data_IF_256625732190
#
_entry.id   IF_256625732190
#
_cell.length_a   1.000
_cell.length_b   1.000
_cell.length_c   1.000
_cell.angle_alpha   90.00
_cell.angle_beta   90.00
_cell.angle_gamma   90.00
#
_symmetry.space_group_name_H-M   'P 1'
#
loop_
_entity.id
_entity.type
_entity.pdbx_description
1 polymer ?
#
# COMPACT_ATOMS: atom_id res chain seq x y z
N UNK A 1 12.69 10.88 2.02
CA UNK A 1 11.80 11.34 3.07
C UNK A 1 10.26 11.39 3.33
N UNK A 2 10.12 10.62 4.85
CA UNK A 2 8.95 10.88 4.94
C UNK A 2 7.64 11.35 4.43
N UNK A 3 6.41 10.85 3.71
CA UNK A 3 5.25 11.89 3.43
C UNK A 3 4.21 12.99 4.07
N UNK A 4 4.96 12.87 5.36
CA UNK A 4 4.35 14.18 6.32
C UNK A 4 5.23 15.23 6.20
N UNK A 5 6.49 15.17 6.24
CA UNK A 5 7.43 16.43 5.98
C UNK A 5 7.06 17.15 4.92
N UNK A 6 6.81 16.83 3.82
CA UNK A 6 6.54 17.46 2.81
C UNK A 6 5.49 18.31 2.56
N UNK A 7 4.17 17.68 2.88
CA UNK A 7 2.72 18.27 3.25
C UNK A 7 3.42 19.57 4.60
N UNK A 8 4.00 19.12 5.29
CA UNK A 8 4.23 20.14 6.38
C UNK A 8 4.67 21.20 6.09
N UNK A 9 5.72 20.84 5.46
CA UNK A 9 6.63 22.00 4.77
C UNK A 9 6.18 22.66 3.78
N UNK A 10 5.00 22.52 3.13
CA UNK A 10 4.10 23.52 2.25
C UNK A 10 3.39 23.88 2.63
N UNK A 11 2.10 23.24 3.76
CA UNK A 11 0.71 23.29 4.38
C UNK A 11 1.27 24.08 5.81
N UNK A 12 0.30 25.37 5.98
CA UNK A 12 0.57 25.44 7.26
C UNK A 12 -0.94 26.33 7.30
N UNK A 13 -2.03 26.45 8.97
CA UNK A 13 -2.78 27.16 9.23
C UNK A 13 -3.23 28.23 8.57
N UNK A 14 -1.96 28.81 8.98
CA UNK A 14 -1.79 30.52 8.51
C UNK A 14 -2.02 30.98 7.18
N UNK A 15 -0.97 30.07 6.61
CA UNK A 15 -0.94 30.57 4.66
C UNK A 15 -2.47 30.07 4.49
N UNK A 16 -3.19 28.94 5.09
CA UNK A 16 -4.78 28.54 4.57
C UNK A 16 -5.83 29.40 4.97
N UNK A 17 -5.55 29.89 5.93
CA UNK A 17 -6.28 31.24 6.89
C UNK A 17 -6.79 32.27 5.50
N UNK A 18 -5.91 32.41 4.88
CA UNK A 18 -5.31 33.45 3.83
C UNK A 18 -5.45 32.86 2.66
N UNK A 19 -5.90 31.55 1.87
CA UNK A 19 -6.51 31.15 0.71
C UNK A 19 -8.02 31.66 0.03
N UNK A 20 -7.82 32.12 -0.65
CA UNK A 20 -9.15 33.41 -1.14
C UNK A 20 -10.14 31.94 -0.91
N UNK A 21 -11.34 32.64 -0.40
CA UNK A 21 -13.16 32.03 -0.58
C UNK A 21 -13.19 30.74 -1.54
N UNK A 22 -13.06 31.61 -3.26
CA UNK A 22 -13.31 30.81 -4.43
C UNK A 22 -12.37 28.95 -4.49
N UNK A 23 -11.59 29.24 -3.78
CA UNK A 23 -10.48 27.96 -4.07
C UNK A 23 -11.01 27.24 -3.05
N UNK A 24 -11.20 27.15 -1.59
CA UNK A 24 -11.56 26.64 -0.10
C UNK A 24 -12.80 26.23 -0.90
N UNK A 25 -13.90 26.96 -1.36
CA UNK A 25 -15.11 26.46 -1.74
C UNK A 25 -15.37 25.42 -2.83
N UNK A 26 -14.72 25.87 -3.83
CA UNK A 26 -14.75 24.78 -4.82
C UNK A 26 -13.85 22.82 -4.33
N UNK A 27 -13.16 23.20 -3.43
CA UNK A 27 -12.31 21.69 -2.77
C UNK A 27 -13.66 21.14 -2.04
N UNK A 28 -13.95 22.38 -1.39
CA UNK A 28 -15.43 21.60 -0.71
C UNK A 28 -16.36 21.19 -1.26
N UNK A 29 -16.57 21.45 -2.26
CA UNK A 29 -17.73 20.88 -2.62
C UNK A 29 -16.91 19.62 -3.38
N UNK A 30 -16.12 19.52 -4.35
CA UNK A 30 -15.48 18.59 -4.74
C UNK A 30 -15.47 17.03 -3.59
N UNK A 31 -14.99 17.53 -2.57
CA UNK A 31 -14.62 16.79 -1.21
C UNK A 31 -16.02 15.91 -1.29
N UNK A 32 -17.67 16.85 -1.04
CA UNK A 32 -18.78 16.49 -0.90
C UNK A 32 -19.32 15.70 -1.83
N UNK A 33 -18.81 16.18 -2.97
CA UNK A 33 -19.32 14.79 -4.41
C UNK A 33 -18.39 13.46 -4.05
N UNK A 34 -17.48 13.33 -3.82
CA UNK A 34 -16.70 12.24 -3.45
C UNK A 34 -17.17 11.45 -2.55
N UNK A 35 -17.70 12.21 -1.32
CA UNK A 35 -18.56 11.93 -0.51
C UNK A 35 -20.10 11.01 -0.83
N UNK A 36 -20.25 11.32 -1.65
CA UNK A 36 -21.82 11.16 -2.56
C UNK A 36 -21.55 10.04 -3.30
N UNK A 37 -20.06 10.02 -3.85
CA UNK A 37 -20.16 8.94 -4.89
C UNK A 37 -19.45 7.71 -3.49
N UNK A 38 -19.58 7.67 -2.16
CA UNK A 38 -19.19 6.78 -1.08
C UNK A 38 -17.44 6.21 -1.60
N UNK A 39 -16.63 7.37 -2.04
CA UNK A 39 -15.24 7.20 -1.36
C UNK A 39 -14.63 7.07 -0.31
N UNK A 40 -13.80 6.27 0.15
CA UNK A 40 -13.63 5.78 1.53
C UNK A 40 -12.96 7.49 1.72
N UNK A 41 -13.56 7.68 2.75
CA UNK A 41 -12.52 8.45 4.00
C UNK A 41 -11.11 8.88 3.99
N UNK A 42 -10.25 7.62 3.76
CA UNK A 42 -8.76 7.79 3.81
C UNK A 42 -8.87 8.64 2.40
N UNK A 43 -9.31 8.50 1.34
CA UNK A 43 -9.58 9.00 0.09
C UNK A 43 -9.59 10.16 -0.42
N UNK A 44 -10.62 10.49 0.40
CA UNK A 44 -11.00 11.75 0.48
C UNK A 44 -10.10 12.85 1.28
N UNK A 45 -9.49 12.28 2.63
CA UNK A 45 -8.61 12.97 3.34
C UNK A 45 -6.93 13.42 2.61
N UNK A 46 -6.72 12.52 1.36
CA UNK A 46 -5.73 12.08 0.82
C UNK A 46 -5.79 13.33 -0.41
N UNK A 47 -7.05 13.35 -0.97
CA UNK A 47 -7.43 14.50 -1.53
C UNK A 47 -7.44 15.99 -1.25
N UNK A 48 -7.88 15.90 -0.05
CA UNK A 48 -8.12 17.34 0.41
C UNK A 48 -6.83 17.91 0.86
N UNK A 49 -5.66 16.57 1.33
CA UNK A 49 -3.88 17.02 1.45
C UNK A 49 -3.47 17.59 0.34
N UNK A 50 -3.90 17.01 -0.84
CA UNK A 50 -3.18 17.26 -1.92
C UNK A 50 -4.08 18.22 -2.59
N UNK A 51 -4.89 18.93 -2.60
CA UNK A 51 -5.27 19.90 -3.00
C UNK A 51 -5.25 21.21 -1.65
N UNK A 52 -5.15 20.92 -0.73
CA UNK A 52 -4.32 22.00 -0.34
C UNK A 52 -3.17 22.59 -0.16
N UNK A 53 -2.03 21.92 -0.58
CA UNK A 53 -0.60 21.73 -1.26
C UNK A 53 -0.54 22.73 -2.60
N UNK A 54 -2.20 22.75 -3.30
CA UNK A 54 -1.92 23.28 -4.51
C UNK A 54 -2.59 24.68 -4.58
N UNK A 55 -3.59 25.04 -3.41
CA UNK A 55 -4.10 26.33 -3.02
C UNK A 55 -3.09 27.34 -2.22
N UNK A 56 -2.20 26.70 -1.35
CA UNK A 56 -1.34 27.21 -0.81
C UNK A 56 -0.01 27.49 -2.07
N UNK A 57 0.00 27.04 -2.63
CA UNK A 57 1.32 27.39 -3.86
C UNK A 57 0.36 28.58 -4.77
N UNK A 58 -1.25 28.43 -4.63
CA UNK A 58 -1.28 29.45 -5.94
C UNK A 58 -1.61 30.99 -4.82
N UNK A 59 -1.88 30.94 -3.34
CA UNK A 59 -1.64 31.89 -2.64
C UNK A 59 -0.19 32.78 -2.91
N UNK A 60 0.88 31.66 -2.50
CA UNK A 60 2.52 32.38 -2.39
C UNK A 60 3.28 32.55 -3.65
N UNK A 61 2.76 32.20 -4.68
CA UNK A 61 3.28 32.00 -5.98
C UNK A 61 2.24 32.70 -6.94
N UNK A 62 1.08 32.87 -6.65
CA UNK A 62 0.24 33.11 -8.24
C UNK A 62 -0.60 34.82 -7.42
N UNK A 63 -0.71 35.09 -6.52
CA UNK A 63 -1.11 36.56 -5.94
C UNK A 63 -2.72 35.87 -5.55
N UNK A 64 -2.62 34.64 -4.69
CA UNK A 64 -3.96 34.21 -4.45
C UNK A 64 -5.23 34.19 -5.46
N UNK A 65 -4.97 33.97 -6.70
CA UNK A 65 -5.99 34.64 -7.97
C UNK A 65 -7.11 32.89 -7.60
N UNK A 66 -8.08 33.17 -8.24
CA UNK A 66 -9.19 31.80 -8.18
C UNK A 66 -8.58 31.28 -9.50
N UNK A 67 -8.36 29.87 -9.42
CA UNK A 67 -8.04 28.97 -10.21
C UNK A 67 -8.22 28.89 -11.57
N UNK A 68 -9.83 29.78 -11.56
CA UNK A 68 -10.76 29.90 -12.89
C UNK A 68 -9.97 30.67 -13.60
N UNK A 69 -8.87 31.45 -12.99
CA UNK A 69 -8.20 32.46 -13.64
C UNK A 69 -6.74 32.10 -14.50
N UNK A 70 -6.30 30.31 -13.98
CA UNK A 70 -5.49 29.82 -14.56
C UNK A 70 -5.62 29.20 -15.74
N UNK A 71 -4.57 28.90 -16.18
CA UNK A 71 -4.35 28.35 -18.02
C UNK A 71 -3.22 27.55 -17.53
N UNK A 72 -3.23 26.58 -18.83
CA UNK A 72 -1.83 25.31 -18.54
C UNK A 72 -0.82 26.28 -17.83
N UNK A 73 -0.21 27.05 -18.65
CA UNK A 73 1.25 28.15 -18.26
C UNK A 73 1.31 27.91 -16.82
N UNK A 74 0.28 27.82 -15.57
CA UNK A 74 0.62 27.91 -14.20
C UNK A 74 0.24 26.53 -13.52
N UNK A 75 -0.18 25.68 -14.24
CA UNK A 75 -0.41 24.08 -14.10
C UNK A 75 1.00 23.91 -14.35
N UNK A 76 1.90 24.10 -15.65
CA UNK A 76 2.90 23.20 -15.85
C UNK A 76 3.57 24.20 -14.49
N UNK A 77 4.04 25.39 -14.69
CA UNK A 77 4.88 26.11 -13.30
C UNK A 77 4.91 25.21 -11.90
N UNK A 78 3.46 24.97 -11.23
CA UNK A 78 3.25 24.13 -10.42
C UNK A 78 3.71 22.73 -10.67
N UNK A 79 3.95 22.06 -11.67
CA UNK A 79 4.74 20.93 -11.98
C UNK A 79 6.04 21.01 -11.71
N UNK A 80 6.84 21.94 -12.24
CA UNK A 80 7.97 22.35 -11.94
C UNK A 80 8.64 22.21 -10.62
N UNK A 81 7.99 23.88 -9.57
CA UNK A 81 8.09 23.87 -8.41
C UNK A 81 7.63 22.81 -7.79
N UNK A 82 7.41 21.67 -7.88
CA UNK A 82 6.74 20.50 -7.13
C UNK A 82 8.08 19.43 -7.45
N UNK A 83 8.80 19.50 -8.61
CA UNK A 83 9.69 18.79 -8.88
C UNK A 83 11.03 19.54 -8.34
N UNK A 84 11.58 20.61 -9.01
CA UNK A 84 12.15 21.53 -8.80
C UNK A 84 12.52 21.93 -7.14
N UNK A 85 11.68 22.86 -6.81
CA UNK A 85 11.94 23.43 -5.49
C UNK A 85 11.57 22.75 -4.39
N UNK A 86 10.23 21.83 -4.59
CA UNK A 86 9.91 20.76 -3.34
C UNK A 86 10.59 19.93 -3.34
N UNK A 87 11.62 18.98 -4.22
CA UNK A 87 12.42 17.80 -4.38
C UNK A 87 11.73 16.63 -4.47
N UNK A 88 9.57 16.59 -4.73
CA UNK A 88 8.74 15.72 -5.15
C UNK A 88 9.29 14.59 -6.44
N UNK A 89 9.82 13.29 -6.23
CA UNK A 89 9.62 12.09 -7.01
C UNK A 89 8.11 12.72 -8.07
N UNK A 90 8.98 12.21 -9.48
CA UNK A 90 8.01 12.06 -10.43
C UNK A 90 6.42 11.47 -10.05
N UNK A 91 6.27 10.26 -9.59
CA UNK A 91 5.54 9.45 -8.97
C UNK A 91 4.21 10.47 -8.23
N UNK A 92 4.74 11.23 -6.81
CA UNK A 92 4.31 12.07 -5.96
C UNK A 92 3.40 13.42 -7.06
N UNK A 93 4.30 14.24 -7.81
CA UNK A 93 4.08 15.26 -8.48
C UNK A 93 3.14 14.82 -10.03
N UNK A 94 2.72 13.77 -10.59
CA UNK A 94 1.87 13.16 -10.76
C UNK A 94 0.95 12.66 -10.06
N UNK A 95 1.10 12.33 -8.69
CA UNK A 95 -0.20 12.04 -8.21
C UNK A 95 -1.03 13.26 -7.87
N UNK A 96 -0.45 14.52 -7.87
CA UNK A 96 -0.94 15.78 -7.07
C UNK A 96 -1.47 16.24 -8.52
N UNK A 97 -0.81 16.55 -9.49
CA UNK A 97 -1.55 16.44 -11.05
C UNK A 97 -3.03 15.97 -10.78
N UNK A 98 -2.75 14.86 -10.27
CA UNK A 98 -4.53 13.65 -10.77
C UNK A 98 -4.97 14.24 -9.66
N UNK A 99 -5.10 14.60 -8.74
CA UNK A 99 -6.09 15.38 -7.99
C UNK A 99 -6.28 16.70 -8.09
N UNK A 100 -5.62 17.66 -8.78
CA UNK A 100 -5.98 18.58 -9.77
C UNK A 100 -6.74 18.58 -10.85
N UNK A 101 -6.29 17.41 -11.76
CA UNK A 101 -7.38 17.10 -12.71
C UNK A 101 -8.49 17.08 -12.39
N UNK A 102 -8.80 16.00 -11.86
CA UNK A 102 -9.93 15.32 -11.13
C UNK A 102 -10.55 16.81 -10.51
N UNK A 103 -10.51 17.48 -9.64
CA UNK A 103 -10.87 18.40 -9.50
C UNK A 103 -11.35 19.52 -9.73
N UNK A 104 -10.68 19.98 -11.52
CA UNK A 104 -10.97 20.90 -12.45
C UNK A 104 -11.80 19.81 -13.67
N UNK A 105 -11.93 18.50 -13.69
CA UNK A 105 -12.85 17.74 -14.29
C UNK A 105 -14.10 17.92 -14.08
N UNK A 106 -14.64 17.60 -11.96
CA UNK A 106 -15.44 17.51 -11.75
C UNK A 106 -16.26 19.20 -11.86
N UNK A 107 -15.44 20.04 -11.57
CA UNK A 107 -15.85 21.80 -12.26
C UNK A 107 -16.37 21.72 -13.19
N UNK A 108 -15.81 21.82 -14.38
CA UNK A 108 -16.38 21.48 -15.78
C UNK A 108 -17.67 20.59 -16.27
N UNK A 109 -17.96 19.93 -15.06
CA UNK A 109 -19.08 19.33 -15.12
C UNK A 109 -19.99 19.83 -14.65
N UNK A 110 -19.56 20.67 -13.72
CA UNK A 110 -21.03 21.36 -13.05
C UNK A 110 -21.16 23.06 -13.57
N UNK A 111 -22.57 23.14 -13.54
CA UNK A 111 -22.87 24.26 -14.47
C UNK A 111 -22.59 25.34 -13.55
N UNK A 112 -22.62 25.26 -12.08
CA UNK A 112 -22.44 26.22 -11.19
C UNK A 112 -20.76 26.84 -11.44
N UNK A 113 -20.13 25.83 -11.66
CA UNK A 113 -18.50 26.41 -11.52
C UNK A 113 -18.33 26.85 -12.79
N UNK A 114 -18.81 26.33 -14.14
CA UNK A 114 -18.46 26.56 -15.40
C UNK A 114 -19.23 28.20 -15.42
N UNK A 115 -20.32 28.35 -15.01
CA UNK A 115 -20.65 30.05 -15.08
C UNK A 115 -19.53 30.62 -13.99
N UNK A 116 -18.68 30.31 -13.41
CA UNK A 116 -17.45 31.36 -12.52
C UNK A 116 -16.25 30.84 -13.61
N UNK A 117 -16.13 30.60 -14.55
CA UNK A 117 -15.20 30.54 -15.23
C UNK A 117 -14.54 29.37 -15.86
N UNK A 118 -14.95 27.88 -14.98
CA UNK A 118 -14.13 26.98 -14.96
C UNK A 118 -14.58 26.01 -16.68
N UNK A 119 -14.95 26.41 -17.30
CA UNK A 119 -15.24 25.72 -18.30
C UNK A 119 -14.21 25.15 -19.25
N UNK A 120 -12.66 24.76 -19.07
CA UNK A 120 -11.69 24.16 -19.52
C UNK A 120 -10.78 23.80 -18.74
N UNK A 121 -10.83 22.43 -18.64
CA UNK A 121 -10.06 21.53 -17.89
C UNK A 121 -8.11 21.78 -18.31
N UNK A 122 -7.86 22.63 -17.82
CA UNK A 122 -6.55 23.34 -18.40
C UNK A 122 -5.11 22.44 -17.84
N UNK A 123 -5.35 21.65 -16.55
CA UNK A 123 -4.48 20.93 -16.32
C UNK A 123 -4.91 19.68 -16.51
N UNK A 124 -6.00 18.91 -17.39
CA UNK A 124 -5.43 17.86 -18.28
C UNK A 124 -5.00 17.60 -19.74
N UNK A 125 -4.92 19.36 -19.57
CA UNK A 125 -3.41 19.51 -21.10
C UNK A 125 -1.85 19.10 -20.53
N UNK A 126 -1.96 19.21 -19.03
CA UNK A 126 -0.45 19.01 -18.61
C UNK A 126 0.01 17.90 -18.28
N UNK A 127 1.29 17.97 -20.09
CA UNK A 127 1.65 16.08 -19.91
C UNK A 127 2.46 15.44 -18.36
N UNK A 128 2.42 14.39 -17.62
CA UNK A 128 2.76 13.95 -16.63
C UNK A 128 3.97 13.76 -17.13
N UNK A 129 4.41 13.84 -15.92
CA UNK A 129 6.57 13.34 -15.92
C UNK A 129 6.55 11.70 -15.99
N UNK A 130 7.39 11.60 -16.46
CA UNK A 130 7.89 10.31 -16.75
C UNK A 130 7.87 9.30 -15.45
N UNK A 131 7.55 8.07 -15.75
CA UNK A 131 7.92 6.93 -15.11
C UNK A 131 8.74 6.77 -14.23
N UNK A 132 9.33 7.35 -13.39
CA UNK A 132 11.12 6.84 -12.69
C UNK A 132 10.74 5.45 -12.36
N UNK A 133 11.89 4.61 -12.39
CA UNK A 133 11.67 3.13 -11.91
C UNK A 133 11.51 3.65 -9.95
N UNK A 134 10.64 2.92 -9.25
CA UNK A 134 10.41 3.33 -8.41
C UNK A 134 11.14 2.63 -7.49
N UNK A 135 11.68 2.61 -6.30
CA UNK A 135 12.23 2.12 -5.19
C UNK A 135 12.90 0.44 -5.49
N UNK A 136 13.75 0.65 -5.76
CA UNK A 136 14.50 -1.07 -5.27
C UNK A 136 13.35 -1.64 -4.31
N UNK A 137 12.74 -2.57 -4.81
CA UNK A 137 11.81 -3.77 -4.52
C UNK A 137 12.48 -4.56 -3.50
N UNK A 138 13.23 -4.92 -2.49
CA UNK A 138 13.72 -5.79 -1.72
C UNK A 138 13.21 -7.07 -1.37
N UNK A 139 13.15 -7.91 -1.66
CA UNK A 139 12.91 -9.85 -2.06
C UNK A 139 13.26 -10.25 -1.21
N UNK A 140 12.60 -10.73 -0.24
CA UNK A 140 12.72 -11.57 1.26
C UNK A 140 13.10 -13.29 0.76
N UNK A 141 13.89 -13.25 1.03
CA UNK A 141 14.34 -15.12 0.84
C UNK A 141 13.39 -15.82 2.06
N UNK A 142 12.99 -16.68 1.75
CA UNK A 142 12.07 -17.93 2.63
C UNK A 142 13.40 -18.23 4.13
N UNK A 143 14.42 -18.05 3.64
CA UNK A 143 15.40 -18.18 5.26
C UNK A 143 15.18 -16.98 5.77
N UNK A 144 15.04 -15.47 5.31
CA UNK A 144 15.19 -14.81 5.94
C UNK A 144 13.58 -14.61 6.60
N UNK A 145 12.34 -14.97 5.96
CA UNK A 145 11.02 -14.97 6.84
C UNK A 145 11.62 -16.00 8.03
N UNK A 146 11.58 -17.20 7.32
CA UNK A 146 11.97 -18.21 8.59
C UNK A 146 13.22 -17.37 9.82
N UNK A 147 13.94 -17.15 9.87
CA UNK A 147 15.00 -16.40 10.85
C UNK A 147 13.69 -15.85 11.55
N UNK A 148 13.18 -15.08 11.46
CA UNK A 148 12.15 -14.24 11.63
C UNK A 148 11.10 -14.33 12.60
N UNK A 149 10.30 -15.69 11.88
CA UNK A 149 9.61 -16.10 12.21
C UNK A 149 10.08 -16.93 13.34
N UNK A 150 11.24 -17.95 13.47
CA UNK A 150 11.97 -18.31 14.16
C UNK A 150 12.03 -17.74 16.15
N UNK A 151 12.74 -16.39 15.74
CA UNK A 151 13.31 -15.52 16.92
C UNK A 151 11.87 -14.86 17.45
N UNK A 152 10.84 -14.56 16.67
CA UNK A 152 9.65 -14.27 17.44
C UNK A 152 8.78 -15.29 17.82
N UNK A 153 8.98 -16.32 17.81
CA UNK A 153 8.57 -18.03 18.73
C UNK A 153 9.23 -18.20 19.52
N UNK A 154 10.94 -18.28 19.38
CA UNK A 154 11.81 -18.03 20.64
C UNK A 154 11.29 -17.22 21.58
N UNK A 155 11.02 -15.75 21.46
CA UNK A 155 10.45 -14.51 22.07
C UNK A 155 9.14 -14.72 22.26
N UNK A 156 8.28 -15.76 21.97
CA UNK A 156 6.69 -16.04 22.81
C UNK A 156 5.98 -14.85 22.18
N UNK A 157 6.40 -14.12 21.05
CA UNK A 157 5.67 -12.99 20.59
C UNK A 157 4.66 -13.59 19.41
N UNK A 158 3.91 -14.69 19.60
CA UNK A 158 3.26 -15.32 19.01
C UNK A 158 2.23 -14.66 17.99
N UNK A 159 1.60 -13.75 18.14
CA UNK A 159 0.62 -12.95 17.44
C UNK A 159 1.69 -12.17 16.52
N UNK A 160 2.98 -11.98 16.62
CA UNK A 160 3.26 -10.70 15.52
C UNK A 160 4.51 -12.15 14.91
N UNK A 161 4.63 -13.23 14.97
CA UNK A 161 4.83 -14.71 14.50
C UNK A 161 3.51 -15.28 13.42
N UNK A 162 2.15 -15.37 13.83
CA UNK A 162 0.81 -15.60 13.08
C UNK A 162 1.14 -14.43 12.32
N UNK A 163 1.40 -12.93 12.55
CA UNK A 163 1.00 -11.91 11.25
C UNK A 163 1.90 -11.99 10.22
N UNK A 164 3.61 -12.37 10.53
CA UNK A 164 4.47 -12.59 9.39
C UNK A 164 4.14 -13.35 8.83
N UNK A 165 3.61 -14.72 9.23
CA UNK A 165 3.83 -16.04 8.88
C UNK A 165 1.99 -15.90 7.65
N UNK A 166 1.04 -15.15 7.97
CA UNK A 166 -0.33 -15.23 7.22
C UNK A 166 0.35 -14.00 5.55
N UNK A 167 1.18 -12.50 6.54
CA UNK A 167 1.41 -11.69 5.30
C UNK A 167 2.04 -12.48 4.41
N UNK A 168 3.00 -13.52 4.67
CA UNK A 168 3.87 -14.35 3.64
C UNK A 168 3.39 -15.27 3.01
N UNK A 169 2.33 -16.36 3.76
CA UNK A 169 1.76 -17.05 2.98
C UNK A 169 0.31 -16.81 2.41
N UNK A 170 -0.12 -15.64 2.41
CA UNK A 170 -0.85 -15.64 1.62
C UNK A 170 -0.81 -14.53 0.70
N UNK A 171 0.31 -13.58 0.64
CA UNK A 171 0.53 -12.68 -0.26
C UNK A 171 -0.38 -11.68 -0.01
N UNK A 172 -1.53 -11.39 0.61
CA UNK A 172 -2.41 -10.55 1.11
C UNK A 172 -1.41 -9.01 1.08
N UNK A 173 -2.20 -8.12 1.10
CA UNK A 173 -2.36 -6.72 1.59
C UNK A 173 -2.53 -6.32 3.46
N UNK A 174 -1.78 -5.92 3.31
CA UNK A 174 -2.05 -5.40 5.00
C UNK A 174 -2.85 -5.33 5.56
N UNK A 175 -4.14 -4.37 4.27
CA UNK A 175 -5.26 -4.19 4.81
C UNK A 175 -6.30 -5.07 4.68
N UNK A 176 -5.69 -6.03 3.83
CA UNK A 176 -6.91 -7.38 3.74
C UNK A 176 -6.46 -8.21 5.53
N UNK A 177 -5.37 -8.14 5.61
CA UNK A 177 -4.99 -9.22 7.06
C UNK A 177 -5.19 -8.48 8.07
N UNK A 178 -5.39 -6.98 7.97
CA UNK A 178 -6.36 -6.28 9.42
C UNK A 178 -7.81 -6.77 9.57
N UNK A 179 -7.82 -7.20 8.69
CA UNK A 179 -9.48 -7.60 8.75
C UNK A 179 -9.47 -8.97 8.89
N UNK A 180 -8.27 -9.68 9.26
CA UNK A 180 -8.62 -11.27 9.86
C UNK A 180 -9.35 -11.65 11.19
N UNK A 181 -10.23 -12.57 11.25
CA UNK A 181 -10.92 -12.91 12.52
C UNK A 181 -10.50 -13.95 13.06
N UNK A 182 -10.51 -13.87 14.40
CA UNK A 182 -9.80 -15.25 15.10
C UNK A 182 -10.71 -16.50 15.01
N UNK A 183 -12.05 -16.59 14.38
CA UNK A 183 -12.46 -17.86 14.37
C UNK A 183 -12.51 -18.30 12.89
N UNK A 184 -12.46 -20.12 12.93
CA UNK A 184 -11.97 -20.64 12.14
C UNK A 184 -10.59 -20.55 11.57
N UNK A 185 -9.76 -20.05 12.45
CA UNK A 185 -8.36 -19.75 11.86
C UNK A 185 -7.49 -21.19 11.92
N UNK A 186 -8.19 -22.06 12.70
CA UNK A 186 -7.61 -23.39 13.13
C UNK A 186 -8.07 -24.05 12.13
N UNK A 187 -9.23 -24.54 11.85
CA UNK A 187 -9.93 -24.97 11.45
C UNK A 187 -10.28 -25.30 9.86
N UNK A 188 -9.78 -24.26 9.33
CA UNK A 188 -9.60 -24.28 7.78
C UNK A 188 -8.27 -23.60 7.13
N UNK A 189 -7.96 -23.64 5.93
CA UNK A 189 -6.67 -23.13 4.99
C UNK A 189 -7.29 -21.70 4.69
N UNK A 190 -8.06 -21.11 5.42
CA UNK A 190 -8.93 -19.92 4.31
C UNK A 190 -9.55 -18.67 5.37
N UNK A 191 -9.48 -17.58 5.91
CA UNK A 191 -10.07 -17.04 6.40
C UNK A 191 -11.34 -16.33 6.40
N UNK A 192 -11.81 -15.47 7.43
CA UNK A 192 -13.15 -14.91 6.99
C UNK A 192 -12.80 -14.36 5.71
N UNK A 193 -13.99 -13.60 5.54
CA UNK A 193 -14.25 -12.86 4.13
C UNK A 193 -13.95 -11.42 4.33
N UNK A 194 -13.01 -11.03 3.53
CA UNK A 194 -12.28 -9.76 3.87
C UNK A 194 -12.26 -8.63 2.28
N UNK A 195 -12.85 -7.30 2.65
CA UNK A 195 -12.34 -6.50 1.69
C UNK A 195 -11.37 -5.61 1.18
N UNK A 196 -11.04 -6.28 0.02
CA UNK A 196 -10.15 -5.69 -0.61
C UNK A 196 -10.18 -4.47 -1.74
N UNK A 197 -9.03 -3.96 -2.27
CA UNK A 197 -9.61 -3.25 -3.56
C UNK A 197 -10.10 -3.16 -3.93
N UNK A 198 -11.20 -1.67 -4.24
CA UNK A 198 -12.21 -1.24 -5.23
C UNK A 198 -14.00 -2.47 -4.06
N UNK A 199 -13.49 -2.32 -3.22
CA UNK A 199 -14.52 -3.54 -2.59
C UNK A 199 -15.10 -4.55 -2.44
N UNK A 200 -13.69 -5.72 -3.68
CA UNK A 200 -14.23 -7.10 -4.01
C UNK A 200 -13.91 -7.84 -2.37
N UNK A 201 -14.52 -8.73 -2.34
CA UNK A 201 -14.89 -9.31 -0.92
C UNK A 201 -14.41 -10.53 -1.65
N UNK A 202 -13.19 -11.61 -0.71
CA UNK A 202 -12.44 -12.90 -1.01
C UNK A 202 -12.23 -13.52 0.45
N UNK A 203 -11.74 -14.65 0.05
CA UNK A 203 -11.14 -15.03 1.84
C UNK A 203 -9.77 -15.07 1.29
N UNK A 204 -8.32 -15.03 2.16
CA UNK A 204 -7.05 -15.28 2.04
C UNK A 204 -6.45 -16.77 2.46
N UNK A 205 -5.97 -17.48 1.38
CA UNK A 205 -5.30 -18.56 1.53
C UNK A 205 -4.23 -18.93 2.60
N UNK A 206 -4.25 -18.97 3.53
CA UNK A 206 -2.49 -19.37 4.34
C UNK A 206 -2.62 -20.75 4.52
N UNK A 207 -0.63 -21.35 4.89
CA UNK A 207 -0.67 -22.22 5.35
C UNK A 207 -0.66 -22.98 6.32
N UNK A 208 0.59 -24.20 6.61
CA UNK A 208 1.03 -24.51 8.13
C UNK A 208 1.64 -23.64 9.28
N UNK A 209 2.72 -23.15 8.36
CA UNK A 209 3.50 -22.17 9.54
C UNK A 209 2.88 -21.19 10.02
N UNK A 210 1.63 -20.85 9.36
CA UNK A 210 0.00 -19.45 9.78
C UNK A 210 -0.26 -20.35 11.01
N UNK A 211 -0.67 -21.79 10.59
CA UNK A 211 -1.60 -21.92 11.79
C UNK A 211 -0.69 -22.33 13.20
N UNK A 212 0.38 -22.82 12.78
CA UNK A 212 1.29 -23.00 14.33
C UNK A 212 1.25 -22.02 14.90
N UNK A 213 1.48 -20.76 14.74
CA UNK A 213 1.95 -19.61 15.08
C UNK A 213 0.28 -19.26 15.68
N UNK A 214 -0.82 -19.00 14.57
CA UNK A 214 -1.93 -18.85 15.09
C UNK A 214 -2.32 -20.23 16.64
N UNK A 215 -2.40 -21.11 16.34
CA UNK A 215 -2.32 -21.97 17.65
C UNK A 215 -1.56 -21.25 18.77
N UNK A 216 -0.22 -21.33 19.02
CA UNK A 216 0.12 -20.78 20.04
C UNK A 216 0.04 -19.62 20.55
N UNK A 217 -0.94 -18.51 19.74
CA UNK A 217 -1.40 -17.07 20.01
C UNK A 217 -2.61 -17.14 20.52
N UNK A 218 -3.38 -18.09 20.30
CA UNK A 218 -5.35 -18.41 20.54
C UNK A 218 -5.00 -18.78 21.69
N UNK A 219 -4.11 -19.72 21.86
CA UNK A 219 -3.75 -20.07 23.31
C UNK A 219 -3.17 -19.17 24.47
N UNK A 220 -2.08 -18.11 24.32
CA UNK A 220 -1.56 -17.29 24.78
C UNK A 220 -2.59 -16.17 24.74
N UNK A 221 -3.38 -15.67 23.90
CA UNK A 221 -4.04 -14.40 23.96
C UNK A 221 -5.75 -14.36 25.22
N UNK A 222 -6.28 -16.16 25.05
CA UNK A 222 -7.18 -16.54 25.98
C UNK A 222 -8.55 -16.17 25.58
N UNK A 223 -9.63 -16.45 25.99
CA UNK A 223 -11.00 -16.29 25.34
C UNK A 223 -11.25 -14.70 25.54
N UNK A 224 -11.72 -14.26 24.91
CA UNK A 224 -12.29 -12.71 24.84
C UNK A 224 -13.62 -12.18 23.68
N UNK A 225 -13.69 -11.36 24.30
CA UNK A 225 -15.25 -11.01 22.92
C UNK A 225 -14.96 -10.44 21.81
N UNK A 226 -13.13 -10.19 21.49
CA UNK A 226 -13.12 -9.71 20.22
C UNK A 226 -13.12 -10.06 18.92
N UNK A 227 -13.18 -9.82 17.93
CA UNK A 227 -13.68 -10.75 16.84
C UNK A 227 -12.51 -11.38 16.09
N UNK A 228 -11.66 -9.66 16.42
CA UNK A 228 -10.57 -9.68 15.22
C UNK A 228 -9.23 -10.42 15.45
N UNK A 229 -8.32 -10.92 14.83
CA UNK A 229 -7.07 -11.92 15.15
C UNK A 229 -6.14 -11.08 16.04
N UNK A 230 -6.06 -9.96 15.81
CA UNK A 230 -5.21 -8.37 15.96
C UNK A 230 -5.69 -8.02 17.30
N UNK A 231 -5.23 -7.72 18.21
CA UNK A 231 -5.32 -6.91 19.32
C UNK A 231 -4.13 -6.91 20.16
N UNK A 232 -4.43 -5.94 20.95
CA UNK A 232 -3.61 -4.86 21.84
C UNK A 232 -4.14 -3.98 23.04
N UNK A 233 -3.05 -4.46 24.15
CA UNK A 233 -3.62 -3.98 25.54
C UNK A 233 -3.39 -5.03 26.58
N UNK A 234 -3.70 -5.28 27.38
CA UNK A 234 -4.45 -6.62 28.61
C UNK A 234 -5.97 -6.39 29.29
N UNK A 235 -6.43 -7.23 29.65
CA UNK A 235 -7.90 -6.59 30.32
C UNK A 235 -8.99 -5.97 30.14
N UNK A 236 -8.90 -5.16 30.51
CA UNK A 236 -10.54 -4.19 30.10
C UNK A 236 -9.82 -3.33 29.04
N UNK A 237 -8.65 -3.04 28.89
CA UNK A 237 -7.88 -2.04 27.97
C UNK A 237 -7.84 -3.14 26.65
N UNK A 238 -8.22 -4.19 26.61
CA UNK A 238 -7.68 -5.08 25.05
C UNK A 238 -8.76 -4.73 24.31
N UNK A 239 -7.90 -4.00 22.61
CA UNK A 239 -9.01 -3.74 21.54
C UNK A 239 -8.55 -4.40 20.48
N UNK A 240 -8.91 -3.92 19.37
CA UNK A 240 -8.56 -4.51 18.13
C UNK A 240 -7.45 -3.74 17.60
N UNK A 241 -6.28 -4.22 17.09
CA UNK A 241 -4.66 -3.40 16.65
C UNK A 241 -5.23 -2.49 15.75
N UNK A 242 -4.92 -1.20 15.70
CA UNK A 242 -4.71 -0.38 14.55
C UNK A 242 -3.83 -0.25 13.53
N UNK A 243 -4.48 -0.06 11.99
CA UNK A 243 -3.14 -0.20 10.91
C UNK A 243 -2.34 0.28 11.41
N UNK A 244 -1.95 0.96 12.05
CA UNK A 244 -0.47 1.63 12.29
C UNK A 244 0.04 0.85 13.20
N UNK A 245 -0.41 0.03 14.11
CA UNK A 245 -0.21 -1.16 14.89
C UNK A 245 0.46 -1.99 14.45
N UNK A 246 -0.02 -2.39 13.39
CA UNK A 246 0.11 -3.74 12.16
C UNK A 246 1.57 -2.82 11.45
N UNK A 247 1.54 -1.52 10.96
CA UNK A 247 2.87 -1.08 10.07
C UNK A 247 3.61 -1.46 11.29
N UNK A 248 3.41 -0.67 12.40
CA UNK A 248 5.22 -0.60 13.72
C UNK A 248 5.47 -2.29 14.04
N UNK A 249 4.38 -3.37 13.97
CA UNK A 249 5.37 -5.17 13.44
C UNK A 249 6.30 -4.92 12.44
N UNK A 250 5.69 -4.85 11.11
CA UNK A 250 6.24 -4.62 10.02
C UNK A 250 8.15 -4.27 10.03
N UNK A 251 7.54 -3.15 10.59
CA UNK A 251 8.82 -2.19 11.18
C UNK A 251 9.96 -2.94 12.33
N UNK A 252 9.56 -3.65 13.27
CA UNK A 252 9.96 -4.72 14.59
C UNK A 252 10.51 -5.86 13.45
N UNK A 253 10.11 -5.89 12.60
CA UNK A 253 10.60 -7.00 11.32
C UNK A 253 12.17 -6.54 10.64
N UNK A 254 12.05 -5.65 9.98
CA UNK A 254 13.02 -5.32 9.79
C UNK A 254 14.25 -5.05 10.98
N UNK A 255 14.14 -4.61 11.95
CA UNK A 255 15.02 -4.52 13.22
C UNK A 255 15.46 -5.95 13.79
N UNK A 256 14.23 -6.55 13.80
CA UNK A 256 15.21 -8.28 14.45
C UNK A 256 16.05 -8.96 12.87
N UNK A 257 15.41 -8.89 11.53
CA UNK A 257 16.24 -9.21 10.54
C UNK A 257 18.15 -8.33 10.77
N UNK A 258 17.76 -6.99 11.28
CA UNK A 258 18.98 -6.12 11.04
C UNK A 258 20.19 -6.88 11.91
N UNK A 259 19.27 -7.41 13.29
CA UNK A 259 19.98 -7.78 14.40
C UNK A 259 20.60 -9.50 14.02
N UNK A 260 19.69 -9.84 13.64
CA UNK A 260 19.88 -11.54 12.90
C UNK A 260 21.11 -11.72 11.96
N UNK A 261 20.84 -10.39 10.82
CA UNK A 261 21.90 -10.89 9.84
C UNK A 261 23.27 -9.60 10.27
N UNK A 262 23.37 -8.35 10.60
CA UNK A 262 24.13 -7.40 10.68
C UNK A 262 23.98 -6.59 10.01
N UNK A 263 23.28 -6.22 8.67
CA UNK A 263 22.78 -5.66 8.07
C UNK A 263 21.27 -5.02 8.20
N UNK A 264 20.96 -3.35 8.14
CA UNK A 264 19.92 -2.94 7.56
C UNK A 264 19.10 -3.35 6.55
N UNK A 265 17.76 -3.92 6.29
CA UNK A 265 17.27 -4.31 5.21
C UNK A 265 15.82 -3.42 5.19
N UNK A 266 16.11 -2.59 4.42
CA UNK A 266 14.91 -2.01 4.71
C UNK A 266 13.34 -2.36 3.58
N UNK A 267 12.52 -3.28 4.27
CA UNK A 267 11.59 -3.95 3.70
C UNK A 267 10.71 -3.31 4.64
N UNK A 268 9.04 -3.87 3.13
CA UNK A 268 8.21 -3.02 4.40
C UNK A 268 6.93 -4.18 3.75
N UNK A 269 5.38 -4.10 4.48
CA UNK A 269 4.37 -4.97 4.39
C UNK A 269 4.19 -5.02 2.83
N UNK A 270 4.33 -4.79 2.01
CA UNK A 270 4.61 -4.73 0.66
C UNK A 270 5.32 -6.02 -0.01
N UNK A 271 6.75 -5.42 0.55
CA UNK A 271 7.68 -6.41 0.30
C UNK A 271 7.75 -7.84 0.54
N UNK A 272 6.37 -8.33 1.92
CA UNK A 272 5.97 -9.90 1.93
C UNK A 272 5.62 -10.07 0.98
N UNK A 273 4.53 -9.40 0.32
CA UNK A 273 3.69 -9.98 -1.31
C UNK A 273 4.57 -10.35 -2.32
N UNK A 274 5.65 -9.18 -2.67
CA UNK A 274 6.71 -9.29 -3.78
C UNK A 274 7.04 -10.48 -3.38
N UNK A 275 7.50 -10.57 -2.20
CA UNK A 275 8.81 -12.44 -1.41
C UNK A 275 8.25 -12.88 -2.20
N UNK A 276 6.39 -13.26 -1.41
CA UNK A 276 5.83 -14.65 -1.36
C UNK A 276 5.44 -15.18 -2.75
N UNK A 277 4.88 -14.28 -3.49
CA UNK A 277 4.62 -14.68 -5.16
C UNK A 277 5.92 -15.04 -6.02
N UNK A 278 7.48 -14.01 -5.47
CA UNK A 278 8.17 -14.81 -6.49
C UNK A 278 8.84 -15.68 -6.30
N UNK A 279 8.50 -16.03 -4.54
CA UNK A 279 9.31 -17.51 -4.23
C UNK A 279 8.22 -18.54 -4.50
N UNK A 280 7.40 -18.58 -4.10
CA UNK A 280 6.38 -19.27 -5.34
C UNK A 280 7.01 -20.03 -6.63
N UNK A 281 6.72 -18.29 -7.36
CA UNK A 281 6.96 -18.45 -8.41
C UNK A 281 8.42 -19.71 -9.26
N UNK A 282 9.35 -19.43 -8.07
CA UNK A 282 10.54 -20.30 -8.40
C UNK A 282 11.11 -21.27 -7.93
N UNK A 283 9.58 -21.30 -6.88
CA UNK A 283 10.09 -22.72 -6.00
C UNK A 283 10.45 -22.56 -4.78
N UNK A 284 11.54 -21.33 -4.17
CA UNK A 284 11.85 -21.23 -3.24
C UNK A 284 11.28 -21.02 -1.55
N UNK A 285 9.34 -20.57 -1.98
CA UNK A 285 9.00 -21.24 -0.70
C UNK A 285 8.81 -21.97 0.10
N UNK A 286 8.52 -22.04 1.10
CA UNK A 286 8.87 -23.43 1.99
C UNK A 286 7.25 -24.53 1.83
N UNK A 287 6.41 -23.96 0.89
CA UNK A 287 5.42 -24.91 0.41
C UNK A 287 5.52 -25.44 -0.50
N UNK A 288 6.48 -25.28 -1.44
CA UNK A 288 7.09 -25.49 -2.83
C UNK A 288 8.23 -26.81 -2.20
N UNK A 289 9.18 -26.64 -1.35
CA UNK A 289 9.60 -27.82 -0.36
C UNK A 289 8.74 -29.12 -0.20
N UNK A 290 7.52 -28.95 0.70
CA UNK A 290 6.65 -29.61 1.09
C UNK A 290 5.70 -30.28 -0.04
N UNK A 291 5.27 -29.42 -1.05
CA UNK A 291 4.91 -29.98 -2.43
C UNK A 291 4.96 -30.76 -3.09
N UNK A 292 6.66 -30.71 -3.49
CA UNK A 292 7.67 -31.38 -3.64
C UNK A 292 7.79 -32.75 -3.09
N UNK A 293 8.38 -32.95 -1.62
CA UNK A 293 7.94 -33.61 -1.56
C UNK A 293 6.60 -34.67 -1.43
N UNK A 294 5.77 -33.97 -1.22
CA UNK A 294 4.31 -35.01 -1.41
C UNK A 294 4.01 -35.34 -2.93
N UNK A 295 4.27 -34.78 -3.64
CA UNK A 295 4.31 -35.04 -5.09
C UNK A 295 5.25 -36.21 -5.87
N UNK A 296 6.60 -36.31 -5.07
CA UNK A 296 7.77 -37.25 -5.35
C UNK A 296 8.56 -36.37 -6.21
N UNK A 297 8.68 -35.08 -6.54
CA UNK A 297 9.12 -34.65 -8.08
C UNK A 297 10.48 -33.89 -6.90
N UNK A 298 11.61 -33.47 -7.57
CA UNK A 298 12.82 -32.85 -7.51
C UNK A 298 12.03 -31.38 -7.03
N UNK A 299 11.58 -30.82 -7.92
CA UNK A 299 11.25 -29.46 -7.25
C UNK A 299 9.71 -29.12 -7.75
N UNK A 300 9.20 -28.24 -7.17
CA UNK A 300 7.88 -27.58 -7.33
C UNK A 300 7.85 -26.21 -7.20
N UNK A 301 6.89 -25.76 -8.60
CA UNK A 301 6.58 -24.05 -8.32
C UNK A 301 5.11 -23.98 -9.16
N UNK A 302 4.90 -22.93 -8.49
CA UNK A 302 3.55 -22.45 -8.65
C UNK A 302 3.56 -21.56 -9.76
N UNK A 303 2.54 -21.53 -10.87
CA UNK A 303 2.27 -21.03 -12.21
C UNK A 303 1.40 -19.76 -11.95
N UNK A 304 1.89 -18.94 -12.84
CA UNK A 304 1.50 -17.09 -12.75
C UNK A 304 -0.22 -17.13 -12.59
N UNK A 305 -0.81 -18.28 -13.46
CA UNK A 305 -1.67 -17.83 -12.47
C UNK A 305 -2.61 -18.79 -11.71
N UNK A 306 -2.28 -19.93 -11.08
CA UNK A 306 -2.71 -19.86 -9.64
C UNK A 306 -2.21 -18.53 -9.10
N UNK A 307 -0.90 -17.88 -9.13
CA UNK A 307 -0.27 -16.80 -8.71
C UNK A 307 -1.42 -15.68 -8.46
N UNK A 308 -1.92 -15.32 -9.62
CA UNK A 308 -3.05 -14.33 -10.41
C UNK A 308 -4.45 -14.34 -8.91
N UNK A 309 -4.66 -16.16 -8.75
CA UNK A 309 -5.57 -16.21 -8.18
C UNK A 309 -5.89 -15.83 -6.59
N UNK A 310 -3.97 -16.56 -6.23
CA UNK A 310 -3.65 -16.44 -4.65
C UNK A 310 -3.96 -14.48 -4.00
N UNK A 311 -3.20 -14.07 -5.51
CA UNK A 311 -2.81 -12.73 -4.79
C UNK A 311 -4.36 -11.99 -5.06
N UNK A 312 -5.53 -12.27 -6.07
CA UNK A 312 -6.61 -11.60 -6.14
C UNK A 312 -6.47 -10.82 -7.14
N UNK A 313 -5.38 -10.86 -8.00
CA UNK A 313 -5.11 -9.83 -9.25
C UNK A 313 -6.28 -9.85 -9.97
N UNK A 314 -7.12 -8.74 -10.98
CA UNK A 314 -7.50 -8.76 -11.55
C UNK A 314 -6.71 -9.19 -13.16
N UNK A 315 -5.41 -8.82 -13.46
CA UNK A 315 -4.89 -9.17 -14.38
C UNK A 315 -3.53 -9.15 -14.24
N UNK A 316 -2.80 -10.83 -15.41
CA UNK A 316 -1.81 -11.49 -15.17
C UNK A 316 -0.65 -9.99 -14.94
N UNK A 317 -0.70 -8.90 -15.70
CA UNK A 317 0.46 -7.80 -15.96
C UNK A 317 0.57 -7.87 -14.35
N UNK A 318 -0.83 -7.44 -13.54
CA UNK A 318 -0.34 -7.17 -12.19
C UNK A 318 0.33 -8.09 -11.39
N UNK A 319 0.31 -9.55 -11.95
CA UNK A 319 1.27 -10.38 -11.20
C UNK A 319 2.44 -10.70 -11.48
N UNK A 320 3.14 -10.56 -12.54
CA UNK A 320 4.11 -9.96 -12.83
C UNK A 320 5.04 -9.18 -12.50
N UNK A 321 4.57 -8.00 -12.26
CA UNK A 321 4.95 -6.77 -11.59
C UNK A 321 5.44 -7.16 -10.42
N UNK A 322 5.32 -8.14 -10.02
CA UNK A 322 5.43 -8.49 -8.52
C UNK A 322 6.88 -9.63 -8.65
N UNK A 323 6.91 -10.17 -9.44
CA UNK A 323 7.68 -10.62 -9.35
C UNK A 323 9.27 -9.89 -10.05
N UNK A 324 10.36 -10.70 -9.20
CA UNK A 324 11.95 -10.63 -9.31
C UNK A 324 11.59 -10.64 -11.16
N UNK A 325 12.63 -9.41 -11.60
CA UNK A 325 13.15 -9.51 -13.18
C UNK A 325 14.16 -10.23 -13.27
N UNK A 326 14.28 -11.66 -14.09
CA UNK A 326 15.48 -12.59 -14.15
C UNK A 326 15.42 -13.22 -15.55
N UNK A 327 15.07 -11.69 -16.66
CA UNK A 327 14.89 -12.27 -17.90
C UNK A 327 16.35 -12.60 -18.42
N UNK A 328 17.51 -12.02 -17.89
CA UNK A 328 19.18 -12.11 -18.04
C UNK A 328 19.53 -13.35 -17.67
N UNK A 329 19.14 -13.93 -16.57
CA UNK A 329 19.46 -14.64 -15.95
C UNK A 329 18.91 -16.48 -16.48
N UNK A 330 17.36 -16.19 -17.25
CA UNK A 330 16.70 -16.81 -18.21
C UNK A 330 17.13 -17.12 -19.54
N UNK A 331 18.03 -15.70 -20.38
CA UNK A 331 17.95 -15.59 -21.51
C UNK A 331 19.92 -16.51 -21.42
N UNK A 332 20.49 -15.93 -20.71
CA UNK A 332 21.91 -16.97 -20.39
C UNK A 332 21.93 -18.47 -20.05
N UNK A 333 20.78 -18.68 -19.46
CA UNK A 333 20.78 -19.94 -18.63
C UNK A 333 19.90 -20.75 -20.50
N UNK A 334 18.99 -20.29 -21.20
CA UNK A 334 18.67 -20.99 -22.75
C UNK A 334 19.84 -21.02 -23.17
N UNK A 335 20.59 -20.47 -23.02
CA UNK A 335 21.84 -20.53 -24.33
C UNK A 335 22.85 -20.93 -24.19
N UNK A 336 22.92 -21.87 -22.49
CA UNK A 336 23.45 -22.85 -22.14
C UNK A 336 24.82 -21.48 -21.53
N UNK A 337 25.18 -20.49 -21.52
CA UNK A 337 25.80 -19.64 -20.62
C UNK A 337 26.15 -19.20 -19.42
N UNK A 338 25.96 -20.25 -18.80
CA UNK A 338 26.26 -20.39 -17.09
C UNK A 338 26.27 -21.86 -17.14
#
# INVERSE_FOLDING_TARGET
MARGKVYNRIYNEKDWAEVNKFNKRLMEDYLLEMKSQKKKESSIKQYRNDLRILFTYIYKELDNKPISKLKKKHFRNYSLWLSQECGMSNSRVNRLLSALRSLLEYATNEEEWEEQGLEINYAAKVKSLPKEESREIYFLTDEQIEKIYNYLLEKEEYQKATFLAILYDSAARRAEIAQVEKHNILESNMTNKVVGKRGKVFTLIYFNRTKQAAELWLKQRGEDAIDSLWVVGRGENKRQASYETLYMWVMDFCKILEELEGEYIPFNAHSFRHSSLDNLSNGTHYVCRIMAEKKGVSEFKYDIHTLKLMAHHSDLSTTDSYLKDRSEEMLMSSFDLI
#
